data_IF_748451278563
#
_entry.id   IF_748451278563
#
_cell.length_a   1.000
_cell.length_b   1.000
_cell.length_c   1.000
_cell.angle_alpha   90.00
_cell.angle_beta   90.00
_cell.angle_gamma   90.00
#
_symmetry.space_group_name_H-M   'P 1'
#
loop_
_entity.id
_entity.type
_entity.pdbx_description
1 polymer ?
#
# COMPACT_ATOMS: atom_id res chain seq x y z
N UNK A 1 2.93 -15.26 10.30
CA UNK A 1 2.95 -13.93 9.25
C UNK A 1 1.85 -14.31 8.08
N UNK A 2 1.34 -12.74 7.93
CA UNK A 2 0.72 -12.23 7.05
C UNK A 2 1.69 -11.98 5.76
N UNK A 3 1.28 -12.48 4.16
CA UNK A 3 2.40 -11.90 3.01
C UNK A 3 2.42 -10.47 2.64
N UNK A 4 4.10 -10.31 2.63
CA UNK A 4 4.45 -8.99 2.61
C UNK A 4 3.70 -8.43 1.43
N UNK A 5 3.82 -7.37 1.88
CA UNK A 5 2.74 -6.41 0.45
C UNK A 5 4.23 -5.67 -0.55
N UNK A 6 3.44 -6.03 -1.78
CA UNK A 6 4.49 -5.30 -2.68
C UNK A 6 3.90 -4.26 -3.69
N UNK A 7 4.79 -3.62 -4.65
CA UNK A 7 4.22 -2.88 -5.90
C UNK A 7 2.73 -3.82 -6.83
N UNK A 8 2.02 -2.74 -6.62
CA UNK A 8 0.53 -3.89 -7.46
C UNK A 8 -0.33 -4.48 -7.04
N UNK A 9 -0.15 -5.35 -5.41
CA UNK A 9 -0.94 -5.55 -4.44
C UNK A 9 -2.15 -4.65 -4.20
N UNK A 10 -3.58 -5.26 -3.44
CA UNK A 10 -4.68 -4.38 -4.00
C UNK A 10 -4.97 -4.48 -2.36
N UNK A 11 -5.35 -3.11 -2.21
CA UNK A 11 -5.95 -2.02 -0.89
C UNK A 11 -7.54 -2.63 -0.92
N UNK A 12 -8.18 -2.83 -0.03
CA UNK A 12 -9.59 -3.31 0.12
C UNK A 12 -10.27 -2.43 -0.14
N UNK A 13 -11.67 -2.57 -0.71
CA UNK A 13 -12.64 -1.89 -0.79
C UNK A 13 -13.50 -1.07 0.56
N UNK A 14 -13.79 0.03 0.04
CA UNK A 14 -14.81 0.89 1.73
C UNK A 14 -15.46 1.47 1.62
N UNK A 15 -17.00 1.49 1.96
CA UNK A 15 -17.84 2.95 2.36
C UNK A 15 -18.46 2.83 0.67
N UNK A 16 -18.21 1.88 -0.40
CA UNK A 16 -18.61 1.90 -1.56
C UNK A 16 -17.46 2.80 -2.34
N UNK A 17 -16.39 2.98 -2.58
CA UNK A 17 -14.66 3.23 -2.81
C UNK A 17 -14.02 1.55 -3.54
N UNK A 18 -14.25 2.19 -4.55
CA UNK A 18 -13.83 0.27 -4.99
C UNK A 18 -12.17 0.15 -4.41
N UNK A 19 -12.01 -1.18 -4.80
CA UNK A 19 -10.32 -1.66 -4.43
C UNK A 19 -9.18 -0.58 -5.34
N UNK A 20 -8.21 -0.37 -4.74
CA UNK A 20 -7.00 0.09 -5.32
C UNK A 20 -5.48 -0.25 -5.12
N UNK A 21 -4.77 -0.46 -5.75
CA UNK A 21 -3.34 -0.76 -6.02
C UNK A 21 -2.45 -0.08 -4.88
N UNK A 22 -1.32 -0.40 -5.09
CA UNK A 22 -0.08 -0.19 -4.05
C UNK A 22 0.85 0.61 -5.79
N UNK A 23 1.07 1.75 -5.36
CA UNK A 23 1.66 2.46 -6.83
C UNK A 23 3.17 2.98 -6.55
N UNK A 24 3.82 2.65 -5.11
CA UNK A 24 5.14 3.13 -5.29
C UNK A 24 5.49 1.83 -4.05
N UNK A 25 7.00 1.96 -4.07
CA UNK A 25 7.39 1.10 -2.97
C UNK A 25 8.79 1.21 -2.85
N UNK A 26 9.56 0.44 -2.13
CA UNK A 26 10.94 0.85 -1.85
C UNK A 26 11.85 0.61 -3.37
N UNK A 27 12.70 1.56 -3.37
CA UNK A 27 14.27 1.29 -4.39
C UNK A 27 14.91 0.44 -4.14
N UNK A 28 14.98 -0.50 -3.34
CA UNK A 28 16.43 -0.82 -2.44
C UNK A 28 16.07 -2.32 -2.17
N UNK A 29 14.80 -3.08 -2.04
CA UNK A 29 14.21 -4.26 -1.67
C UNK A 29 12.93 -4.34 -2.26
N UNK A 30 13.13 -5.55 -2.93
CA UNK A 30 12.51 -6.45 -3.58
C UNK A 30 12.13 -8.01 -3.28
N UNK A 31 10.69 -8.32 -3.20
CA UNK A 31 9.43 -8.96 -2.47
C UNK A 31 8.90 -9.96 -4.24
N UNK A 32 9.58 -10.91 -4.58
CA UNK A 32 9.64 -11.53 -5.82
C UNK A 32 9.73 -11.06 -7.13
N UNK A 33 10.82 -10.10 -6.72
CA UNK A 33 10.73 -9.32 -7.99
C UNK A 33 10.15 -7.87 -8.10
N UNK A 34 9.04 -7.30 -6.72
CA UNK A 34 8.59 -6.85 -7.22
C UNK A 34 8.66 -5.95 -5.84
N UNK A 35 9.11 -4.04 -5.89
CA UNK A 35 9.18 -3.14 -4.74
C UNK A 35 8.61 -3.63 -3.96
N UNK A 36 9.12 -3.52 -2.62
CA UNK A 36 8.26 -3.62 -1.54
C UNK A 36 7.97 -2.77 -0.87
N UNK A 37 6.89 -3.09 -0.33
CA UNK A 37 5.76 -1.74 0.48
C UNK A 37 6.25 -1.69 1.90
N UNK A 38 5.86 -0.59 2.12
CA UNK A 38 6.20 0.10 3.31
C UNK A 38 5.11 0.94 4.33
N UNK A 39 4.64 1.07 5.18
CA UNK A 39 4.02 2.43 5.75
C UNK A 39 4.56 3.67 5.53
N UNK A 40 3.31 4.45 4.90
CA UNK A 40 3.28 5.16 3.91
C UNK A 40 3.46 5.41 2.30
N UNK A 41 3.36 4.21 1.78
CA UNK A 41 3.55 3.91 0.41
C UNK A 41 1.89 4.31 -0.25
N UNK A 42 1.81 4.86 -1.00
CA UNK A 42 0.82 5.40 -1.53
C UNK A 42 -0.06 4.46 -2.14
N UNK A 43 -1.64 3.98 -2.27
CA UNK A 43 -2.34 3.54 -3.62
C UNK A 43 -2.93 4.38 -4.18
N UNK A 44 -3.02 3.87 -5.65
CA UNK A 44 -4.47 4.63 -6.12
C UNK A 44 -5.66 5.60 -5.47
N UNK A 45 -5.87 6.94 -5.67
CA UNK A 45 -7.04 7.27 -4.95
C UNK A 45 -8.03 6.72 -5.99
N UNK A 46 -9.10 6.92 -5.20
CA UNK A 46 -10.44 6.62 -5.44
C UNK A 46 -11.56 7.61 -5.42
N UNK A 47 -12.51 7.10 -5.95
CA UNK A 47 -14.00 7.96 -6.16
C UNK A 47 -14.85 6.92 -6.13
N UNK A 48 -15.91 7.43 -5.27
CA UNK A 48 -17.47 6.87 -5.62
C UNK A 48 -18.18 7.83 -6.05
N UNK A 49 -19.74 7.44 -6.56
CA UNK A 49 -20.77 8.22 -7.60
C UNK A 49 -20.94 9.70 -6.30
N UNK A 50 -21.24 10.74 -6.87
CA UNK A 50 -21.39 12.07 -6.63
C UNK A 50 -20.24 12.34 -5.28
N UNK A 51 -19.05 11.48 -5.14
CA UNK A 51 -18.28 11.88 -4.42
C UNK A 51 -16.83 12.35 -4.86
N UNK A 52 -16.00 13.50 -4.17
CA UNK A 52 -14.61 13.58 -4.83
C UNK A 52 -13.67 12.50 -4.68
N UNK A 53 -12.83 12.37 -5.52
CA UNK A 53 -11.70 11.69 -4.80
C UNK A 53 -10.65 11.63 -3.91
N UNK A 54 -10.26 10.83 -3.27
CA UNK A 54 -9.86 11.09 -1.76
C UNK A 54 -8.16 9.88 -2.04
N UNK A 55 -7.35 10.67 -1.22
CA UNK A 55 -5.56 9.85 -1.46
C UNK A 55 -5.82 8.92 -0.60
N UNK A 56 -5.20 8.11 -0.97
CA UNK A 56 -5.07 6.53 0.06
C UNK A 56 -3.46 6.41 0.06
N UNK A 57 -3.16 5.42 1.63
CA UNK A 57 -1.38 5.22 1.81
C UNK A 57 -1.70 4.17 2.84
N UNK A 58 -0.82 3.25 2.93
CA UNK A 58 -0.38 1.99 3.67
C UNK A 58 -0.57 2.81 5.39
N UNK A 59 -1.26 2.53 6.34
CA UNK A 59 -1.31 3.14 7.13
C UNK A 59 -0.48 2.99 8.75
N UNK A 60 -0.35 1.69 9.01
CA UNK A 60 0.49 0.73 9.56
C UNK A 60 1.12 -0.18 9.16
N UNK A 61 2.27 -1.28 9.86
CA UNK A 61 3.21 -1.81 9.08
C UNK A 61 3.65 -2.51 10.13
N UNK A 62 4.63 -3.24 10.16
CA UNK A 62 5.28 -4.71 11.12
C UNK A 62 6.10 -3.59 12.26
N UNK A 63 5.87 -4.32 13.39
CA UNK A 63 6.67 -3.21 15.14
C UNK A 63 7.88 -3.44 14.83
N UNK A 64 8.63 -4.76 14.30
CA UNK A 64 9.75 -5.44 14.35
C UNK A 64 10.42 -5.31 13.19
N UNK A 65 9.81 -5.23 11.39
CA UNK A 65 10.32 -5.62 10.53
C UNK A 65 10.61 -4.05 9.66
N UNK A 66 11.49 -3.68 9.36
CA UNK A 66 12.07 -2.28 8.94
C UNK A 66 12.41 -2.72 7.28
N UNK A 67 11.59 -1.90 6.50
CA UNK A 67 12.39 -1.90 4.91
C UNK A 67 12.69 -0.16 5.22
N UNK A 68 13.69 0.04 4.22
CA UNK A 68 14.27 1.36 4.35
C UNK A 68 13.98 2.36 5.39
N UNK A 69 13.70 1.74 6.27
CA UNK A 69 13.86 2.43 8.07
C UNK A 69 12.31 2.83 7.85
N UNK A 70 11.73 2.27 7.24
CA UNK A 70 9.83 2.29 7.53
C UNK A 70 9.64 0.93 8.08
N UNK A 71 8.31 0.97 8.61
CA UNK A 71 7.90 -0.25 9.02
C UNK A 71 7.23 -1.08 7.99
N UNK A 72 7.61 -2.51 7.71
CA UNK A 72 7.28 -3.25 6.57
C UNK A 72 5.89 -3.19 7.02
N UNK A 73 4.67 -2.92 5.40
CA UNK A 73 3.40 -3.26 5.06
C UNK A 73 2.86 -4.52 5.64
#
# INVERSE_FOLDING_TARGET
>A
MPAAAKLSDKGTQHDGYYETVIIAGSSTVFIDGSPAARQGDPLTPHAKPKHPPHPRKIAGGSESVFIDGLPAA
#
